data_IF_073000518421
#
_entry.id   IF_073000518421
#
_cell.length_a   1.000
_cell.length_b   1.000
_cell.length_c   1.000
_cell.angle_alpha   90.00
_cell.angle_beta   90.00
_cell.angle_gamma   90.00
#
_symmetry.space_group_name_H-M   'P 1'
#
loop_
_entity.id
_entity.type
_entity.pdbx_description
1 polymer ?
#
# COMPACT_ATOMS: atom_id res chain seq x y z
N UNK A 1 4.68 22.42 5.72
CA UNK A 1 3.63 21.62 4.27
C UNK A 1 2.74 21.22 4.97
N UNK A 2 2.65 20.48 4.59
CA UNK A 2 0.45 19.21 5.47
C UNK A 2 1.54 18.15 5.31
N UNK A 3 2.16 17.62 4.06
CA UNK A 3 2.49 16.33 4.37
C UNK A 3 3.62 16.15 4.98
N UNK A 4 4.10 16.82 5.35
CA UNK A 4 5.97 16.70 6.30
C UNK A 4 5.21 16.43 7.54
N UNK A 5 4.24 16.99 8.05
CA UNK A 5 3.48 16.42 9.31
C UNK A 5 2.66 15.16 9.35
N UNK A 6 1.92 15.43 8.58
CA UNK A 6 0.88 14.24 8.48
C UNK A 6 1.32 12.87 7.97
N UNK A 7 2.27 12.67 7.20
CA UNK A 7 2.61 11.65 7.06
C UNK A 7 3.38 10.73 7.35
N UNK A 8 4.72 11.89 8.16
CA UNK A 8 5.71 11.20 9.07
C UNK A 8 4.48 10.93 10.96
N UNK A 9 3.63 11.68 11.18
CA UNK A 9 3.25 10.88 11.91
C UNK A 9 2.28 9.44 11.71
N UNK A 10 1.39 9.59 10.41
CA UNK A 10 1.58 8.35 9.63
C UNK A 10 2.57 6.75 9.87
N UNK A 11 3.52 7.25 9.42
CA UNK A 11 5.49 6.54 9.89
C UNK A 11 5.26 6.39 10.85
N UNK A 12 5.64 7.33 12.17
CA UNK A 12 5.37 6.97 13.09
C UNK A 12 4.56 5.91 14.09
N UNK A 13 3.33 6.31 13.55
CA UNK A 13 2.58 5.05 14.01
C UNK A 13 2.78 3.58 13.53
N UNK A 14 3.06 3.56 12.21
CA UNK A 14 3.73 2.21 11.56
C UNK A 14 4.89 1.83 12.18
N UNK A 15 5.43 2.24 12.79
CA UNK A 15 7.03 1.70 13.39
C UNK A 15 6.92 1.86 14.95
N UNK A 16 5.41 2.64 15.42
CA UNK A 16 5.62 2.22 17.01
C UNK A 16 6.50 3.58 17.67
N UNK A 17 6.67 4.50 16.92
CA UNK A 17 7.47 5.35 17.18
C UNK A 17 7.45 6.43 17.69
N UNK A 18 6.15 6.82 18.31
CA UNK A 18 5.03 7.69 18.82
C UNK A 18 5.52 8.45 20.63
N UNK A 19 6.05 7.62 21.07
CA UNK A 19 6.56 7.99 22.69
C UNK A 19 7.67 8.62 22.54
N UNK A 20 8.09 9.72 23.42
CA UNK A 20 8.99 10.29 23.40
C UNK A 20 9.56 9.36 24.72
N UNK A 21 10.97 9.99 24.70
CA UNK A 21 12.21 10.07 23.61
C UNK A 21 11.99 9.23 22.30
N UNK A 22 11.60 9.82 20.96
CA UNK A 22 11.52 9.43 19.77
C UNK A 22 12.89 8.53 19.22
N UNK A 23 12.95 7.65 18.71
CA UNK A 23 14.17 7.06 18.20
C UNK A 23 14.60 7.69 17.45
N UNK A 24 13.86 8.25 16.01
CA UNK A 24 14.14 8.49 14.64
C UNK A 24 13.88 10.63 14.82
N UNK A 25 14.74 11.04 14.18
CA UNK A 25 14.10 12.26 14.27
C UNK A 25 13.29 12.57 12.78
N UNK A 26 12.97 13.85 13.15
CA UNK A 26 11.38 14.42 11.85
C UNK A 26 12.32 13.97 10.55
N UNK A 27 13.41 14.79 10.26
CA UNK A 27 13.81 15.08 9.18
C UNK A 27 14.47 14.04 8.67
N UNK A 28 14.62 13.34 9.82
CA UNK A 28 15.31 11.20 8.68
C UNK A 28 13.92 10.74 8.58
N UNK A 29 13.21 11.17 9.26
CA UNK A 29 11.48 10.53 8.60
C UNK A 29 11.04 11.00 7.25
N UNK A 30 11.48 12.20 6.94
CA UNK A 30 11.13 13.08 5.56
C UNK A 30 11.91 12.52 4.78
N UNK A 31 13.06 12.20 4.99
CA UNK A 31 14.02 11.66 3.87
C UNK A 31 13.73 10.51 3.11
N UNK A 32 13.46 9.40 4.56
CA UNK A 32 12.85 8.17 4.25
C UNK A 32 11.61 8.61 3.35
N UNK A 33 10.69 9.25 3.64
CA UNK A 33 9.21 9.40 2.78
C UNK A 33 9.56 10.03 1.71
N UNK A 34 10.03 10.81 0.79
CA UNK A 34 10.10 11.26 -0.15
C UNK A 34 11.21 10.12 -0.75
N UNK A 35 12.05 9.69 0.01
CA UNK A 35 13.05 8.28 -0.66
C UNK A 35 12.25 7.05 -1.34
N UNK A 36 10.66 6.66 -0.17
CA UNK A 36 9.78 6.09 -0.53
C UNK A 36 9.00 6.71 -1.79
N UNK A 37 8.80 7.79 -1.40
CA UNK A 37 7.49 8.15 -2.40
C UNK A 37 8.39 7.82 -4.22
N UNK A 38 9.76 8.52 -4.22
CA UNK A 38 10.76 8.25 -6.01
C UNK A 38 10.49 6.52 -5.66
N UNK A 39 10.64 5.46 -4.89
CA UNK A 39 10.63 4.41 -5.18
C UNK A 39 9.00 3.94 -5.64
N UNK A 40 8.40 4.41 -5.03
CA UNK A 40 6.45 3.76 -5.44
C UNK A 40 5.83 4.76 -6.73
N UNK A 41 6.40 6.01 -6.94
CA UNK A 41 6.47 6.37 -8.48
C UNK A 41 6.59 5.48 -9.56
N UNK A 42 7.85 4.66 -9.36
CA UNK A 42 8.10 4.21 -10.38
C UNK A 42 7.71 2.93 -10.35
N UNK A 43 6.95 2.42 -9.60
CA UNK A 43 5.83 0.96 -8.68
C UNK A 43 4.37 1.21 -9.35
N UNK A 44 3.85 2.08 -9.24
CA UNK A 44 2.57 2.78 -8.95
C UNK A 44 2.40 3.86 -10.13
N UNK A 45 1.85 4.14 -11.43
CA UNK A 45 1.19 5.42 -11.85
C UNK A 45 0.23 6.05 -10.98
N UNK A 46 0.19 7.26 -10.20
CA UNK A 46 -0.38 8.05 -9.85
C UNK A 46 -0.93 9.51 -10.90
N UNK A 47 -2.05 9.83 -10.46
CA UNK A 47 -3.09 10.88 -11.03
C UNK A 47 -2.06 11.75 -11.00
N UNK A 48 -1.52 12.19 -10.05
CA UNK A 48 -0.27 13.93 -10.18
C UNK A 48 1.33 13.54 -10.56
N UNK A 49 1.73 14.49 -11.16
CA UNK A 49 2.80 14.17 -11.52
C UNK A 49 3.70 15.19 -10.24
N UNK A 50 4.20 14.08 -9.34
CA UNK A 50 5.26 14.62 -8.45
C UNK A 50 6.54 14.88 -8.54
N UNK A 51 7.26 16.12 -7.73
CA UNK A 51 8.50 16.42 -7.50
C UNK A 51 8.81 16.18 -7.08
N UNK A 52 10.42 15.01 -6.72
CA UNK A 52 11.02 14.97 -4.97
C UNK A 52 12.06 15.57 -5.24
N UNK A 53 12.62 15.88 -3.72
CA UNK A 53 14.09 16.93 -3.56
C UNK A 53 14.04 16.82 -2.34
N UNK A 54 15.51 15.27 -2.12
CA UNK A 54 15.93 14.90 -0.90
C UNK A 54 16.55 15.88 -0.17
N UNK A 55 17.46 16.89 -0.67
CA UNK A 55 17.77 17.52 -0.19
C UNK A 55 16.98 19.03 0.47
N UNK A 56 16.08 19.36 -0.17
CA UNK A 56 15.27 20.20 0.40
C UNK A 56 14.33 20.33 0.79
N UNK A 57 14.29 18.69 1.00
CA UNK A 57 12.71 18.11 1.89
C UNK A 57 11.52 18.33 1.30
N UNK A 58 11.32 18.12 0.04
CA UNK A 58 10.05 18.59 -0.55
C UNK A 58 9.67 17.46 -1.59
N UNK A 59 7.98 17.65 -1.84
CA UNK A 59 7.17 16.75 -2.17
C UNK A 59 6.32 17.87 -2.42
N UNK A 60 6.23 18.03 -4.31
CA UNK A 60 5.49 18.69 -4.49
C UNK A 60 4.54 18.26 -6.27
N UNK A 61 3.48 18.58 -6.03
CA UNK A 61 2.43 18.74 -5.52
C UNK A 61 1.97 18.10 -3.94
N UNK A 62 1.79 18.98 -2.90
CA UNK A 62 1.59 18.12 -1.61
C UNK A 62 0.20 17.54 -1.67
N UNK A 63 0.53 16.31 -1.08
CA UNK A 63 -0.51 14.93 -1.31
C UNK A 63 -1.53 15.01 -0.78
N UNK A 64 -1.31 16.03 0.70
CA UNK A 64 -2.48 16.25 1.30
C UNK A 64 -3.37 17.07 1.03
N UNK A 65 -2.54 18.06 0.86
CA UNK A 65 -3.67 19.37 -0.20
C UNK A 65 -4.62 18.79 -1.17
N UNK A 66 -3.81 17.84 -2.06
CA UNK A 66 -4.78 17.43 -3.30
C UNK A 66 -5.42 16.15 -2.69
N UNK A 67 -5.55 15.88 -1.75
CA UNK A 67 -6.38 14.74 -1.13
C UNK A 67 -5.75 13.31 -1.83
N UNK A 68 -5.13 13.41 -2.45
CA UNK A 68 -4.04 12.07 -3.14
C UNK A 68 -4.46 10.98 -1.27
N UNK A 69 -5.26 10.23 -1.63
CA UNK A 69 -5.31 9.10 -0.25
C UNK A 69 -4.65 8.10 -0.67
N UNK A 70 -4.59 7.69 -2.35
CA UNK A 70 -3.28 6.51 -2.44
C UNK A 70 -1.89 6.61 -2.35
N UNK A 71 -1.53 8.27 -2.53
CA UNK A 71 -0.43 8.83 -2.51
C UNK A 71 0.04 8.61 -0.60
N UNK A 72 -1.25 8.80 0.09
CA UNK A 72 -0.72 8.98 1.58
C UNK A 72 -0.65 7.42 2.54
N UNK A 73 -1.34 6.64 1.70
CA UNK A 73 -1.63 5.46 2.46
C UNK A 73 -0.55 4.28 1.72
N UNK A 74 0.12 4.25 0.30
CA UNK A 74 1.39 3.92 -0.27
C UNK A 74 2.73 4.45 0.14
N UNK A 75 2.86 5.57 0.48
CA UNK A 75 3.52 6.26 0.44
C UNK A 75 4.58 5.74 1.95
N UNK A 76 3.74 6.07 3.00
CA UNK A 76 4.00 5.64 4.64
C UNK A 76 4.45 4.31 4.62
N UNK A 77 3.77 3.43 3.75
CA UNK A 77 3.64 2.00 4.40
C UNK A 77 4.74 1.49 3.16
N UNK A 78 5.61 2.13 2.44
CA UNK A 78 6.41 1.94 2.07
C UNK A 78 7.94 2.47 2.56
N UNK A 79 7.87 3.13 3.45
CA UNK A 79 8.35 4.17 3.99
C UNK A 79 9.13 3.44 5.80
N UNK A 80 7.63 2.83 5.85
CA UNK A 80 8.01 1.72 7.07
C UNK A 80 8.36 0.24 7.29
N UNK A 81 8.41 0.11 5.84
CA UNK A 81 8.94 -1.19 5.00
C UNK A 81 10.38 -0.78 4.89
N UNK A 82 10.97 0.62 4.29
CA UNK A 82 12.56 0.48 4.37
C UNK A 82 12.83 0.61 5.92
N UNK A 83 12.15 1.30 6.35
CA UNK A 83 12.69 1.32 8.06
C UNK A 83 12.97 -0.07 8.93
N UNK A 84 11.57 -0.70 8.96
CA UNK A 84 12.04 -2.02 9.21
C UNK A 84 13.47 -2.91 8.18
N UNK A 85 13.69 -3.05 7.59
CA UNK A 85 14.52 -3.74 6.81
C UNK A 85 15.74 -3.07 6.93
N UNK A 86 15.79 -2.15 7.22
CA UNK A 86 17.03 -1.01 8.19
C UNK A 86 17.20 -1.80 9.54
N UNK A 87 15.99 -1.76 10.25
CA UNK A 87 16.45 -2.22 11.84
C UNK A 87 16.93 -4.08 11.53
N UNK A 88 16.26 -4.58 11.21
CA UNK A 88 16.64 -5.89 10.62
C UNK A 88 17.97 -6.31 10.10
N UNK A 89 18.69 -5.48 9.11
CA UNK A 89 20.03 -5.69 9.07
C UNK A 89 20.70 -5.04 10.17
N UNK A 90 20.48 -4.63 11.10
CA UNK A 90 21.22 -3.76 12.21
C UNK A 90 21.14 -4.92 13.35
N UNK A 91 20.13 -5.72 13.49
CA UNK A 91 19.52 -6.86 14.11
C UNK A 91 20.64 -8.14 13.88
N UNK A 92 20.76 -8.41 12.46
CA UNK A 92 21.60 -9.46 12.12
C UNK A 92 22.82 -9.89 12.46
N UNK A 93 23.42 -8.15 12.63
CA UNK A 93 25.24 -8.22 13.00
C UNK A 93 25.27 -8.50 14.23
N UNK A 94 24.32 -8.58 15.33
CA UNK A 94 24.40 -8.88 16.82
C UNK A 94 24.01 -10.08 17.08
N UNK A 95 23.80 -11.38 16.42
CA UNK A 95 24.06 -12.78 16.91
C UNK A 95 24.87 -13.36 17.91
N UNK A 96 24.86 -13.51 18.84
CA UNK A 96 25.83 -14.21 19.64
C UNK A 96 25.08 -15.30 20.02
N UNK A 97 26.39 -16.81 20.10
CA UNK A 97 25.33 -18.00 20.23
C UNK A 97 26.80 -18.26 21.14
N UNK A 98 26.68 -18.41 22.89
CA UNK A 98 27.81 -19.08 23.70
C UNK A 98 27.44 -19.95 24.25
N UNK A 99 27.98 -20.93 24.33
CA UNK A 99 27.94 -22.31 25.16
C UNK A 99 29.13 -22.60 25.97
N UNK A 100 28.45 -22.88 27.57
CA UNK A 100 29.14 -23.33 28.30
C UNK A 100 28.32 -24.48 29.60
N UNK A 101 29.00 -25.24 28.97
CA UNK A 101 28.85 -26.67 29.55
C UNK A 101 27.21 -27.23 29.17
N UNK A 102 26.37 -27.09 30.11
CA UNK A 102 24.83 -28.09 29.55
C UNK A 102 24.23 -26.53 28.97
N UNK A 103 24.87 -25.11 29.64
CA UNK A 103 24.46 -24.38 29.59
C UNK A 103 24.32 -23.34 28.33
N UNK A 104 23.50 -22.59 27.20
CA UNK A 104 23.53 -22.11 26.07
C UNK A 104 23.07 -21.20 25.94
N UNK A 105 23.63 -19.69 25.71
CA UNK A 105 22.19 -18.44 25.47
C UNK A 105 22.77 -18.41 23.76
N UNK A 106 21.73 -18.60 23.15
CA UNK A 106 21.43 -18.19 21.79
C UNK A 106 20.70 -17.44 21.28
N UNK A 107 21.31 -15.73 20.89
CA UNK A 107 20.25 -14.86 20.69
C UNK A 107 19.22 -15.20 19.30
N UNK A 108 20.00 -15.95 18.85
CA UNK A 108 19.56 -16.04 17.11
C UNK A 108 18.36 -16.72 16.78
N UNK A 109 17.65 -16.87 17.81
CA UNK A 109 16.37 -17.89 17.93
C UNK A 109 15.44 -16.39 17.76
N UNK A 110 15.78 -14.82 18.18
CA UNK A 110 15.16 -14.26 18.04
C UNK A 110 15.21 -13.46 16.88
N UNK A 111 16.03 -13.39 15.49
CA UNK A 111 15.96 -13.38 14.74
C UNK A 111 14.62 -13.91 13.49
N UNK A 112 14.24 -14.82 14.42
CA UNK A 112 13.35 -15.55 13.40
C UNK A 112 12.02 -14.82 13.88
N UNK A 113 11.87 -14.33 15.01
CA UNK A 113 10.69 -12.74 14.85
C UNK A 113 10.98 -12.32 14.16
N UNK A 114 11.93 -11.30 14.02
CA UNK A 114 12.36 -10.16 12.94
C UNK A 114 11.91 -10.93 11.33
N UNK A 115 12.43 -11.77 10.87
CA UNK A 115 11.61 -12.34 9.45
C UNK A 115 10.61 -12.58 9.11
N UNK A 116 9.47 -13.49 10.51
CA UNK A 116 8.41 -13.26 10.26
C UNK A 116 7.66 -11.43 10.52
N UNK A 117 8.27 -10.41 10.91
CA UNK A 117 8.00 -9.38 10.81
C UNK A 117 8.00 -9.06 9.36
N UNK A 118 9.01 -9.52 8.47
CA UNK A 118 9.84 -8.70 7.66
C UNK A 118 8.33 -9.64 6.25
N UNK A 119 8.41 -10.94 6.80
CA UNK A 119 7.49 -11.51 5.49
C UNK A 119 6.05 -11.13 6.09
N UNK A 120 5.33 -10.79 7.37
CA UNK A 120 3.84 -10.48 7.31
C UNK A 120 4.13 -8.97 7.19
N UNK A 121 4.84 -7.83 7.79
CA UNK A 121 4.65 -6.96 8.22
C UNK A 121 4.14 -5.69 7.17
N UNK A 122 5.02 -4.35 7.41
CA UNK A 122 4.47 -3.28 6.48
C UNK A 122 5.05 -3.48 5.08
N UNK A 123 5.68 -4.28 4.43
CA UNK A 123 6.30 -4.72 3.16
C UNK A 123 5.27 -5.30 2.69
N UNK A 124 4.99 -6.65 3.22
CA UNK A 124 3.90 -7.35 2.63
C UNK A 124 2.43 -6.44 2.72
N UNK A 125 2.16 -5.74 3.56
CA UNK A 125 0.82 -4.77 3.80
C UNK A 125 1.00 -4.22 2.63
N UNK A 126 2.23 -3.23 1.85
CA UNK A 126 2.73 -2.34 0.82
C UNK A 126 1.83 -3.18 -0.66
N UNK A 127 2.59 -4.18 -0.57
CA UNK A 127 2.48 -5.01 -1.81
C UNK A 127 1.07 -5.34 -2.63
N UNK A 128 0.33 -5.91 -1.21
CA UNK A 128 -0.99 -6.06 -1.26
C UNK A 128 -1.78 -5.08 -1.21
N UNK A 129 -1.72 -3.84 -0.55
CA UNK A 129 -2.50 -2.95 -1.23
C UNK A 129 -2.10 -2.54 -2.93
N UNK A 130 -1.13 -2.36 -3.19
CA UNK A 130 -0.10 -2.02 -4.44
C UNK A 130 -0.93 -3.00 -5.56
N UNK A 131 -1.33 -3.90 -5.22
CA UNK A 131 -2.28 -5.43 -6.13
C UNK A 131 -3.54 -4.81 -6.06
N UNK A 132 -4.43 -4.85 -4.61
CA UNK A 132 -5.84 -4.32 -4.55
C UNK A 132 -5.82 -3.00 -5.67
N UNK A 133 -4.99 -2.39 -5.48
CA UNK A 133 -5.21 -1.23 -6.06
C UNK A 133 -5.01 -0.83 -7.62
N UNK A 134 -4.21 -1.95 -8.30
CA UNK A 134 -4.33 -2.13 -9.09
C UNK A 134 -4.92 -3.17 -10.16
N UNK A 135 -5.26 -4.37 -9.24
CA UNK A 135 -6.69 -4.55 -9.69
C UNK A 135 -8.17 -4.00 -9.63
N UNK A 136 -8.55 -2.90 -8.35
CA UNK A 136 -9.21 -2.73 -8.97
C UNK A 136 -9.83 -1.47 -10.01
N UNK A 137 -8.67 -0.75 -10.98
CA UNK A 137 -8.10 -0.15 -11.76
C UNK A 137 -8.26 1.73 -11.23
N UNK A 138 -7.85 1.54 -10.35
CA UNK A 138 -7.54 2.72 -9.24
C UNK A 138 -6.29 3.99 -9.86
N UNK A 139 -5.10 2.80 -10.85
CA UNK A 139 -3.96 3.46 -11.52
C UNK A 139 -4.44 4.29 -12.94
N UNK A 140 -4.39 5.40 -12.82
CA UNK A 140 -4.62 6.09 -14.15
C UNK A 140 -3.95 5.77 -15.52
N UNK A 141 -4.96 4.85 -16.26
CA UNK A 141 -4.99 3.61 -17.32
C UNK A 141 -5.18 2.65 -17.06
N UNK A 142 -5.18 2.34 -15.96
CA UNK A 142 -5.25 0.81 -15.50
C UNK A 142 -6.68 0.02 -15.64
N UNK A 143 -6.43 -0.39 -16.77
CA UNK A 143 -7.64 -1.47 -17.19
C UNK A 143 -7.79 -2.21 -16.06
N UNK A 144 -8.21 -2.27 -14.81
CA UNK A 144 -8.35 -3.19 -13.81
C UNK A 144 -7.88 -4.41 -13.60
N UNK A 145 -6.43 -5.07 -13.45
CA UNK A 145 -6.05 -6.01 -14.01
C UNK A 145 -6.73 -7.27 -12.94
N UNK A 146 -7.86 -7.66 -13.48
CA UNK A 146 -8.68 -8.69 -12.61
C UNK A 146 -10.24 -8.41 -13.09
N UNK A 147 -10.41 -7.78 -13.56
CA UNK A 147 -11.77 -8.19 -14.56
C UNK A 147 -12.02 -9.51 -15.06
N UNK A 148 -12.35 -10.72 -14.34
CA UNK A 148 -12.26 -11.66 -14.93
C UNK A 148 -12.85 -11.97 -16.79
N UNK A 149 -12.20 -12.23 -17.18
CA UNK A 149 -12.36 -13.30 -18.80
C UNK A 149 -13.03 -14.35 -18.15
N UNK A 150 -14.68 -14.54 -18.42
CA UNK A 150 -15.11 -15.60 -18.54
C UNK A 150 -16.66 -15.78 -18.78
N UNK A 151 -16.67 -15.38 -19.79
CA UNK A 151 -18.14 -15.15 -20.35
C UNK A 151 -17.70 -14.83 -21.43
N UNK A 152 -18.75 -15.63 -23.00
CA UNK A 152 -18.23 -15.52 -24.10
C UNK A 152 -19.02 -14.09 -25.21
N UNK A 153 -20.08 -13.33 -24.20
CA UNK A 153 -20.49 -11.98 -24.31
C UNK A 153 -20.27 -10.91 -23.56
N UNK A 154 -19.11 -10.59 -23.39
CA UNK A 154 -19.08 -9.08 -23.13
C UNK A 154 -18.32 -8.14 -24.27
N UNK A 155 -19.13 -6.83 -24.10
CA UNK A 155 -18.94 -5.77 -24.78
C UNK A 155 -17.71 -5.14 -23.99
N UNK A 156 -16.68 -4.65 -25.04
CA UNK A 156 -15.73 -3.67 -24.50
C UNK A 156 -16.33 -2.33 -23.93
N UNK A 157 -16.11 -1.94 -22.10
CA UNK A 157 -16.14 -1.09 -21.45
C UNK A 157 -17.56 -1.54 -20.25
N UNK A 158 -18.05 -2.16 -20.70
CA UNK A 158 -19.10 -2.51 -19.65
C UNK A 158 -18.75 -2.80 -17.89
N UNK A 159 -18.90 -1.96 -17.07
CA UNK A 159 -19.14 -2.56 -15.66
C UNK A 159 -19.95 -3.98 -15.68
N UNK A 160 -19.37 -4.34 -14.07
CA UNK A 160 -19.90 -5.62 -13.77
C UNK A 160 -21.33 -5.55 -13.75
N UNK A 161 -21.83 -4.53 -13.36
CA UNK A 161 -23.38 -4.43 -12.82
C UNK A 161 -24.06 -4.01 -14.08
N UNK A 162 -23.70 -3.64 -15.16
CA UNK A 162 -24.37 -3.48 -16.51
C UNK A 162 -24.56 -4.88 -16.77
N UNK A 163 -24.27 -6.07 -16.87
CA UNK A 163 -24.46 -7.50 -16.83
C UNK A 163 -25.90 -8.01 -16.09
N UNK A 164 -26.20 -7.32 -14.76
CA UNK A 164 -27.03 -7.82 -13.92
C UNK A 164 -28.24 -7.25 -14.08
N UNK A 165 -28.19 -6.06 -14.95
CA UNK A 165 -29.50 -5.60 -15.53
C UNK A 165 -30.83 -6.70 -15.90
N UNK A 166 -29.76 -6.87 -17.53
CA UNK A 166 -30.59 -7.92 -17.95
C UNK A 166 -31.24 -9.55 -17.17
N UNK A 167 -30.69 -9.35 -16.37
CA UNK A 167 -30.81 -10.95 -15.86
C UNK A 167 -32.50 -10.43 -14.83
N UNK A 168 -32.36 -9.58 -14.34
CA UNK A 168 -33.70 -8.81 -13.41
C UNK A 168 -34.65 -8.37 -14.26
N UNK A 169 -34.50 -8.17 -15.67
CA UNK A 169 -35.59 -7.44 -16.63
C UNK A 169 -36.11 -8.77 -17.14
N UNK A 170 -35.98 -10.35 -17.15
CA UNK A 170 -37.05 -11.37 -17.36
C UNK A 170 -37.41 -12.21 -16.53
N UNK A 171 -37.15 -11.62 -14.80
CA UNK A 171 -38.52 -11.67 -14.08
C UNK A 171 -39.37 -10.56 -13.43
N UNK A 172 -39.24 -9.34 -13.80
CA UNK A 172 -40.13 -8.40 -13.22
C UNK A 172 -40.98 -7.92 -14.32
N UNK A 173 -42.29 -8.45 -14.56
CA UNK A 173 -43.40 -7.94 -14.54
C UNK A 173 -44.19 -8.77 -14.82
N UNK A 174 -44.59 -9.32 -14.24
CA UNK A 174 -46.68 -10.22 -14.09
C UNK A 174 -47.32 -8.62 -14.02
N UNK A 175 -47.79 -8.21 -15.45
CA UNK A 175 -48.84 -7.32 -15.46
C UNK A 175 -49.46 -7.28 -17.20
N UNK A 176 -50.03 -8.10 -17.57
CA UNK A 176 -51.33 -7.57 -18.49
C UNK A 176 -50.43 -6.54 -19.69
N UNK A 177 -50.53 -6.47 -20.84
CA UNK A 177 -50.69 -5.68 -21.78
C UNK A 177 -50.79 -6.56 -23.18
N UNK A 178 -52.02 -6.70 -23.57
CA UNK A 178 -52.51 -7.34 -25.03
C UNK A 178 -51.99 -6.07 -25.95
N UNK A 179 -51.28 -6.20 -27.19
CA UNK A 179 -51.66 -5.82 -28.40
C UNK A 179 -51.67 -6.77 -29.20
N UNK A 180 -52.90 -6.39 -29.49
CA UNK A 180 -53.32 -7.44 -30.82
C UNK A 180 -52.71 -6.89 -32.10
N UNK A 181 -52.96 -8.24 -32.69
CA UNK A 181 -52.77 -8.26 -33.94
C UNK A 181 -53.90 -8.22 -35.47
N UNK A 182 -54.26 -7.17 -35.42
CA UNK A 182 -55.51 -7.48 -36.52
C UNK A 182 -55.75 -5.27 -36.65
#
# INVERSE_FOLDING_TARGET
MAWDTDLVLMVRVLVSDISLPQTYTDEYLERVLITAGIMVDAEFPFSYDYAYDISVLTIAPDPVTSSDNIFMALVPLKAACILTQGEFKQALGQGIKVRDGDSAIDTSVSFRGYRDILEMGPCAAYEKLKWSLLASGAAEGGAGVGKAVLGPYRTPGGNALDTISWYYDQFATGETGRRDRS
#
